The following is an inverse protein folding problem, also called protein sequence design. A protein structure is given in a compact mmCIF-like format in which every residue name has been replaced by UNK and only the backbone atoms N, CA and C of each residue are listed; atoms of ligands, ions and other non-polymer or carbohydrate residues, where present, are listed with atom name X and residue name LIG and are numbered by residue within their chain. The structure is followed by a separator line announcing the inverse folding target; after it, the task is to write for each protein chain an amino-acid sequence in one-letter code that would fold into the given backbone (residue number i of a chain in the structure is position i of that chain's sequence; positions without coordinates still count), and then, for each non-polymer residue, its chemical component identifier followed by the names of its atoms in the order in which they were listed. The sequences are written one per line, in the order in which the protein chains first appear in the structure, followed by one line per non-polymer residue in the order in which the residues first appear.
data_IF_055307652571
#
_entry.id   IF_055307652571
#
_cell.length_a   1.000
_cell.length_b   1.000
_cell.length_c   1.000
_cell.angle_alpha   90.00
_cell.angle_beta   90.00
_cell.angle_gamma   90.00
#
_symmetry.space_group_name_H-M   'P 1'
#
loop_
_entity.id
_entity.type
_entity.pdbx_description
1 polymer ?
#
# COMPACT_ATOMS: atom_id res chain seq x y z
N UNK A 1 -13.71 -22.58 -10.61
CA UNK A 1 -11.70 -22.93 -10.27
C UNK A 1 -12.16 -24.15 -9.55
N UNK A 2 -11.15 -25.31 -9.86
CA UNK A 2 -10.91 -26.22 -8.82
C UNK A 2 -10.19 -25.86 -7.57
N UNK A 3 -10.50 -27.00 -6.70
CA UNK A 3 -9.67 -26.47 -5.19
C UNK A 3 -8.67 -27.66 -5.29
N UNK A 4 -7.14 -26.83 -5.99
CA UNK A 4 -5.98 -27.22 -6.60
C UNK A 4 -5.38 -26.98 -5.28
N UNK A 5 -5.03 -28.10 -4.81
CA UNK A 5 -4.06 -28.01 -3.26
C UNK A 5 -2.65 -27.01 -3.44
N UNK A 6 -2.72 -25.53 -4.25
CA UNK A 6 -1.24 -25.17 -4.84
C UNK A 6 -0.72 -24.62 -3.73
N UNK A 7 0.60 -25.32 -3.62
CA UNK A 7 1.84 -24.68 -2.98
C UNK A 7 1.75 -24.64 -1.53
N UNK A 8 0.88 -24.69 -0.43
CA UNK A 8 1.52 -24.35 0.73
C UNK A 8 1.81 -25.18 1.78
N UNK A 9 1.83 -26.53 1.70
CA UNK A 9 1.68 -27.75 2.68
C UNK A 9 2.62 -27.78 3.47
N UNK A 10 4.14 -27.30 2.96
CA UNK A 10 5.30 -27.58 3.92
C UNK A 10 5.74 -26.43 5.13
N UNK A 11 5.23 -26.34 6.49
CA UNK A 11 6.04 -25.98 6.83
C UNK A 11 7.58 -26.38 6.92
N UNK A 12 8.85 -25.70 6.85
CA UNK A 12 9.66 -25.99 7.03
C UNK A 12 10.47 -26.86 8.54
N UNK A 13 11.28 -28.07 8.23
CA UNK A 13 11.30 -28.45 9.67
C UNK A 13 12.53 -27.74 10.06
N UNK A 14 11.95 -27.15 11.62
CA UNK A 14 12.99 -26.05 12.04
C UNK A 14 13.90 -26.72 13.18
N UNK A 15 15.34 -26.64 13.09
CA UNK A 15 15.87 -26.79 13.63
C UNK A 15 16.24 -26.14 14.92
N UNK A 16 15.73 -26.36 16.23
CA UNK A 16 16.60 -25.02 17.54
C UNK A 16 17.42 -26.02 18.65
N UNK A 17 18.08 -25.31 19.56
CA UNK A 17 18.77 -25.98 20.27
C UNK A 17 17.84 -26.13 22.34
N UNK A 18 17.77 -27.12 22.11
CA UNK A 18 17.13 -27.49 23.71
C UNK A 18 17.07 -26.28 24.64
N UNK A 19 16.23 -26.01 24.82
CA UNK A 19 16.07 -24.44 25.80
C UNK A 19 14.84 -24.89 27.00
N UNK A 20 14.88 -25.23 28.04
CA UNK A 20 14.28 -26.17 29.42
C UNK A 20 13.41 -24.61 29.73
N UNK A 21 14.28 -23.37 29.21
CA UNK A 21 12.89 -22.12 29.86
C UNK A 21 12.07 -21.94 28.87
N UNK A 22 12.10 -22.56 27.60
CA UNK A 22 10.97 -22.07 26.96
C UNK A 22 9.68 -22.94 27.48
N UNK A 23 8.54 -22.08 27.45
CA UNK A 23 7.27 -23.25 27.39
C UNK A 23 6.99 -23.54 26.23
N UNK A 24 6.40 -24.55 25.46
CA UNK A 24 6.05 -26.00 24.45
C UNK A 24 5.41 -25.07 23.46
N UNK A 25 4.89 -23.69 23.45
CA UNK A 25 3.97 -22.94 22.36
C UNK A 25 5.24 -21.90 21.98
N UNK A 26 6.17 -21.51 22.87
CA UNK A 26 7.56 -20.44 22.75
C UNK A 26 8.43 -21.55 21.89
N UNK A 27 8.40 -22.57 21.75
CA UNK A 27 9.70 -23.63 21.02
C UNK A 27 9.21 -23.69 19.64
N UNK A 28 7.34 -23.51 19.32
CA UNK A 28 6.95 -23.49 18.33
C UNK A 28 6.62 -22.47 17.42
N UNK A 29 7.39 -21.53 17.98
CA UNK A 29 6.96 -20.09 17.71
C UNK A 29 7.00 -20.06 16.34
N UNK A 30 7.67 -19.96 15.68
CA UNK A 30 8.03 -19.63 14.35
C UNK A 30 7.04 -20.73 13.61
N UNK A 31 6.77 -22.11 13.94
CA UNK A 31 6.18 -22.86 13.05
C UNK A 31 4.81 -22.44 13.43
N UNK A 32 3.92 -21.77 14.58
CA UNK A 32 2.67 -21.12 14.93
C UNK A 32 2.73 -19.84 13.79
N UNK A 33 3.53 -19.03 13.99
CA UNK A 33 3.62 -18.11 12.87
C UNK A 33 3.41 -18.26 11.45
N UNK A 34 4.07 -19.19 11.04
CA UNK A 34 3.82 -19.52 9.56
C UNK A 34 2.90 -20.19 9.09
N UNK A 35 1.93 -20.96 10.02
CA UNK A 35 0.86 -21.37 9.99
C UNK A 35 -0.12 -20.20 9.94
N UNK A 36 0.07 -19.28 10.98
CA UNK A 36 -0.67 -17.76 10.89
C UNK A 36 -0.47 -17.26 9.91
N UNK A 37 0.57 -17.33 9.31
CA UNK A 37 0.86 -16.36 7.79
C UNK A 37 0.00 -17.10 6.77
N UNK A 38 -0.52 -18.48 6.77
CA UNK A 38 -1.17 -19.58 5.85
C UNK A 38 -2.47 -19.53 5.60
N UNK A 39 -3.00 -19.22 7.04
CA UNK A 39 -3.95 -19.18 7.37
C UNK A 39 -4.88 -17.74 6.94
N UNK A 40 -4.35 -16.69 7.18
CA UNK A 40 -4.25 -15.52 6.59
C UNK A 40 -4.86 -15.32 5.13
N UNK A 41 -3.55 -16.28 4.25
CA UNK A 41 -3.66 -16.03 2.81
C UNK A 41 -4.83 -17.19 2.64
N UNK A 42 -4.97 -18.24 2.93
CA UNK A 42 -6.36 -18.88 2.76
C UNK A 42 -7.54 -18.32 2.98
N UNK A 43 -7.85 -17.65 4.07
CA UNK A 43 -9.04 -17.15 4.26
C UNK A 43 -9.22 -15.44 3.19
N UNK A 44 -7.83 -15.00 3.42
CA UNK A 44 -8.53 -14.13 1.85
C UNK A 44 -8.73 -14.32 0.92
N UNK A 45 -8.22 -15.83 0.39
CA UNK A 45 -8.18 -16.61 -0.80
C UNK A 45 -10.08 -16.71 -1.13
N UNK A 46 -10.45 -17.20 0.24
CA UNK A 46 -12.03 -17.73 0.51
C UNK A 46 -12.82 -16.26 0.23
N UNK A 47 -12.31 -14.81 0.72
CA UNK A 47 -12.95 -13.95 0.32
C UNK A 47 -13.29 -13.60 -1.01
N UNK A 48 -12.15 -13.88 -1.50
CA UNK A 48 -11.89 -13.32 -2.65
C UNK A 48 -13.10 -14.63 -3.66
N UNK A 49 -12.79 -15.96 -3.52
CA UNK A 49 -13.67 -16.58 -3.88
C UNK A 49 -15.38 -16.29 -3.79
N UNK A 50 -15.47 -15.79 -2.40
CA UNK A 50 -16.69 -15.75 -2.21
C UNK A 50 -17.57 -14.82 -2.59
N UNK A 51 -16.59 -13.59 -2.87
CA UNK A 51 -17.28 -12.08 -3.33
C UNK A 51 -17.12 -12.75 -5.00
N UNK A 52 -16.06 -13.18 -5.43
CA UNK A 52 -16.31 -13.76 -7.57
C UNK A 52 -17.75 -14.06 -7.61
N UNK A 53 -18.67 -14.91 -6.40
CA UNK A 53 -19.90 -15.39 -6.56
C UNK A 53 -21.06 -14.69 -6.47
N UNK A 54 -20.71 -13.09 -5.91
CA UNK A 54 -21.84 -12.34 -5.76
C UNK A 54 -21.97 -11.42 -7.02
N UNK A 55 -23.44 -11.30 -7.23
CA UNK A 55 -23.37 -10.00 -8.58
C UNK A 55 -23.08 -8.42 -7.67
N UNK A 56 -22.81 -7.69 -8.93
CA UNK A 56 -22.77 -6.33 -8.72
C UNK A 56 -24.19 -5.68 -8.11
N UNK A 57 -25.18 -6.04 -8.71
CA UNK A 57 -26.74 -5.69 -7.60
C UNK A 57 -27.07 -6.41 -6.89
N UNK A 58 -26.15 -7.00 -6.10
CA UNK A 58 -26.93 -8.22 -5.22
C UNK A 58 -26.83 -6.99 -3.58
N UNK A 59 -28.17 -7.38 -3.67
CA UNK A 59 -28.49 -6.50 -2.17
C UNK A 59 -28.55 -7.34 -1.20
N UNK A 60 -27.51 -7.25 -0.20
CA UNK A 60 -27.31 -7.76 1.32
C UNK A 60 -28.20 -7.00 2.07
N UNK A 61 -27.85 -7.49 3.45
CA UNK A 61 -28.60 -7.29 4.51
C UNK A 61 -27.65 -6.27 5.25
N UNK A 62 -26.82 -6.50 5.14
CA UNK A 62 -25.43 -5.32 5.68
C UNK A 62 -25.51 -3.97 4.43
N UNK A 63 -26.05 -3.99 3.19
CA UNK A 63 -26.54 -2.89 2.72
C UNK A 63 -27.55 -2.26 3.44
N UNK A 64 -28.53 -2.58 3.87
CA UNK A 64 -29.67 -1.96 4.67
C UNK A 64 -29.55 -1.87 6.30
N UNK A 65 -27.77 -1.92 6.82
CA UNK A 65 -27.76 -1.68 8.41
C UNK A 65 -27.57 -0.12 8.23
N UNK A 66 -28.04 0.77 7.36
CA UNK A 66 -27.64 1.74 7.72
C UNK A 66 -28.31 2.84 6.25
N UNK A 67 -28.35 4.02 6.61
CA UNK A 67 -28.83 4.79 5.10
C UNK A 67 -27.32 5.40 4.83
N UNK A 68 -27.52 5.16 2.76
CA UNK A 68 -26.26 5.18 2.17
C UNK A 68 -26.08 6.66 1.45
N UNK A 69 -25.57 7.71 0.98
CA UNK A 69 -25.38 8.80 -0.32
C UNK A 69 -25.05 8.52 -1.64
N UNK A 70 -26.10 8.50 -2.06
CA UNK A 70 -26.21 8.20 -3.42
C UNK A 70 -25.45 9.56 -4.05
N UNK A 71 -23.97 9.85 -4.29
CA UNK A 71 -23.14 10.61 -4.75
C UNK A 71 -22.85 10.34 -6.41
N UNK A 72 -23.57 9.54 -7.38
CA UNK A 72 -24.05 9.37 -9.30
C UNK A 72 -22.58 8.55 -9.27
N UNK A 73 -21.88 7.99 -8.15
CA UNK A 73 -20.76 6.99 -9.20
C UNK A 73 -21.14 5.93 -9.21
N UNK A 74 -22.57 5.18 -9.09
CA UNK A 74 -22.64 4.12 -9.37
C UNK A 74 -21.81 3.30 -8.48
N UNK A 75 -21.22 3.64 -7.40
CA UNK A 75 -20.50 2.38 -6.06
C UNK A 75 -21.07 1.32 -5.81
N UNK A 76 -20.40 0.52 -5.90
CA UNK A 76 -21.08 -1.30 -6.19
C UNK A 76 -20.68 -1.50 -4.48
N UNK A 77 -21.47 -1.27 -3.36
CA UNK A 77 -21.48 -0.97 -2.18
C UNK A 77 -21.73 -1.90 -0.97
N UNK A 78 -22.05 -3.55 -1.89
CA UNK A 78 -23.05 -4.35 -1.37
C UNK A 78 -21.36 -5.17 -0.76
N UNK A 79 -21.84 -6.45 0.17
CA UNK A 79 -21.45 -7.37 0.85
C UNK A 79 -19.43 -7.83 0.00
N UNK A 80 -19.85 -7.94 -1.63
CA UNK A 80 -19.03 -7.96 -2.38
C UNK A 80 -17.64 -7.66 -2.33
N UNK A 81 -17.94 -5.69 -2.34
CA UNK A 81 -16.99 -5.16 -2.31
C UNK A 81 -15.71 -5.10 -1.08
N UNK A 82 -16.49 -4.95 0.29
CA UNK A 82 -16.03 -5.14 1.91
C UNK A 82 -15.69 -6.70 1.57
N UNK A 83 -16.11 -7.44 1.40
CA UNK A 83 -15.22 -8.51 1.17
C UNK A 83 -13.83 -9.02 0.22
N UNK A 84 -13.83 -7.94 -1.16
CA UNK A 84 -12.88 -7.86 -1.48
C UNK A 84 -11.51 -7.14 -0.97
N UNK A 85 -12.28 -5.58 -0.35
CA UNK A 85 -11.23 -4.97 0.23
C UNK A 85 -10.68 -5.50 1.43
N UNK A 86 -11.57 -6.31 2.36
CA UNK A 86 -10.40 -7.14 3.40
C UNK A 86 -9.85 -8.13 2.81
N UNK A 87 -9.92 -8.77 2.14
CA UNK A 87 -8.96 -9.96 1.46
C UNK A 87 -7.06 -8.95 0.97
N UNK A 88 -8.13 -7.66 0.41
CA UNK A 88 -6.22 -7.15 -0.14
C UNK A 88 -5.90 -6.19 0.90
N UNK A 89 -6.20 -5.86 2.23
CA UNK A 89 -6.21 -5.66 3.53
C UNK A 89 -5.20 -6.86 4.04
N UNK A 90 -5.75 -7.83 4.01
CA UNK A 90 -4.91 -9.01 4.66
C UNK A 90 -3.97 -9.78 4.13
N UNK A 91 -3.89 -9.80 3.10
CA UNK A 91 -2.78 -10.36 1.56
C UNK A 91 -1.51 -8.94 1.60
N UNK A 92 -1.98 -7.43 1.90
CA UNK A 92 -0.93 -6.73 2.10
C UNK A 92 0.12 -6.70 3.57
N UNK A 93 -0.88 -6.79 4.54
CA UNK A 93 -0.59 -7.29 6.31
C UNK A 93 0.25 -8.51 5.99
N UNK A 94 0.41 -9.81 5.37
CA UNK A 94 1.14 -10.77 5.25
C UNK A 94 2.53 -10.37 5.03
N UNK A 95 2.83 -9.19 4.65
CA UNK A 95 4.16 -8.88 3.71
C UNK A 95 5.03 -8.18 5.25
N UNK A 96 4.05 -7.60 5.98
CA UNK A 96 5.08 -7.13 7.01
C UNK A 96 4.72 -8.92 8.32
N UNK A 97 4.11 -9.32 7.69
CA UNK A 97 4.27 -10.54 9.12
C UNK A 97 5.53 -11.62 8.88
N UNK A 98 5.39 -11.71 7.30
CA UNK A 98 6.40 -11.96 6.97
C UNK A 98 8.10 -11.87 7.21
N UNK A 99 7.98 -10.66 6.98
CA UNK A 99 9.15 -9.47 7.42
C UNK A 99 9.64 -9.38 8.89
N UNK A 100 8.70 -9.43 9.62
CA UNK A 100 8.80 -10.04 11.00
C UNK A 100 9.22 -11.54 11.56
N UNK A 101 8.86 -12.52 10.61
CA UNK A 101 8.77 -13.80 10.71
C UNK A 101 10.86 -13.89 10.72
N UNK A 102 11.37 -13.32 9.36
CA UNK A 102 12.60 -13.08 8.74
C UNK A 102 13.60 -12.36 9.82
N UNK A 103 12.99 -11.60 10.40
CA UNK A 103 13.77 -10.59 11.24
C UNK A 103 14.03 -11.23 12.33
N UNK A 104 13.49 -12.53 12.93
CA UNK A 104 13.45 -12.97 14.25
C UNK A 104 14.13 -14.21 13.93
N UNK A 105 13.54 -14.92 12.68
CA UNK A 105 14.56 -16.42 12.44
C UNK A 105 15.83 -15.96 11.81
N UNK A 106 15.98 -15.46 11.48
CA UNK A 106 17.91 -15.16 11.19
C UNK A 106 18.62 -14.40 11.86
N UNK A 107 17.69 -13.50 13.26
CA UNK A 107 18.39 -12.70 14.32
C UNK A 107 19.11 -11.33 13.53
N UNK A 108 18.53 -10.82 12.88
CA UNK A 108 18.43 -9.85 11.42
C UNK A 108 19.22 -8.89 12.68
N UNK A 109 17.73 -8.40 13.78
CA UNK A 109 18.05 -7.03 14.80
C UNK A 109 17.94 -7.48 15.57
N UNK A 110 18.20 -6.26 16.86
CA UNK A 110 18.19 -6.99 18.26
C UNK A 110 16.41 -6.11 18.64
N UNK A 111 16.11 -7.25 19.42
CA UNK A 111 14.43 -6.87 19.60
C UNK A 111 14.27 -5.72 19.91
N UNK A 112 15.24 -4.49 20.51
CA UNK A 112 14.39 -3.70 21.28
C UNK A 112 14.13 -2.43 19.34
N UNK A 113 14.53 -3.25 18.49
CA UNK A 113 14.45 -2.33 17.47
C UNK A 113 13.01 -3.30 16.66
N UNK A 114 12.31 -4.30 17.10
CA UNK A 114 10.70 -4.68 16.28
C UNK A 114 9.59 -3.56 15.91
N UNK A 115 9.76 -2.68 16.61
CA UNK A 115 8.58 -1.72 16.19
C UNK A 115 9.19 -0.94 14.51
N UNK A 116 10.20 -0.95 14.35
CA UNK A 116 10.64 -0.81 13.16
C UNK A 116 10.70 -1.68 11.85
N UNK A 117 10.14 -3.03 12.24
CA UNK A 117 10.60 -4.31 11.30
C UNK A 117 9.03 -3.82 10.05
N UNK A 118 9.35 -3.60 9.26
CA UNK A 118 8.14 -3.54 7.88
C UNK A 118 8.84 -4.44 6.94
N UNK A 119 8.30 -5.18 5.78
CA UNK A 119 8.60 -5.50 4.81
C UNK A 119 9.61 -4.71 3.80
N UNK A 120 9.24 -3.40 3.88
CA UNK A 120 10.33 -1.85 3.45
C UNK A 120 11.54 -2.06 3.86
N UNK A 121 11.60 -2.18 5.29
CA UNK A 121 12.23 -1.19 6.16
C UNK A 121 13.48 -2.95 6.18
N UNK A 122 12.80 -4.30 6.40
CA UNK A 122 13.78 -5.34 6.43
C UNK A 122 14.90 -5.78 5.37
N UNK A 123 15.20 -5.24 4.73
CA UNK A 123 16.87 -5.82 3.68
C UNK A 123 17.49 -4.37 3.99
N UNK A 124 17.20 -3.50 4.78
CA UNK A 124 17.67 -2.09 4.98
C UNK A 124 18.86 -2.07 6.42
N UNK A 125 19.73 -1.74 6.67
CA UNK A 125 20.49 -1.88 7.92
C UNK A 125 19.82 -0.65 8.89
N UNK A 126 19.20 -0.85 10.04
CA UNK A 126 18.79 0.16 10.70
C UNK A 126 19.78 1.17 11.54
N UNK A 127 19.01 2.38 11.03
CA UNK A 127 19.90 3.58 11.19
C UNK A 127 20.16 3.88 12.55
N UNK A 128 21.46 3.59 12.91
CA UNK A 128 22.46 4.49 13.77
C UNK A 128 22.64 5.48 14.02
N UNK A 129 21.52 6.52 14.35
CA UNK A 129 21.93 8.10 14.68
C UNK A 129 21.35 8.83 13.37
N UNK A 130 21.06 10.03 14.00
CA UNK A 130 20.98 11.27 13.22
C UNK A 130 21.70 11.90 11.66
N UNK A 131 21.64 11.44 10.78
CA UNK A 131 23.08 11.78 10.11
C UNK A 131 22.95 11.47 8.94
N UNK A 132 22.78 10.15 8.45
CA UNK A 132 23.09 9.16 7.04
C UNK A 132 21.42 8.66 6.87
N UNK A 133 20.65 9.26 5.66
CA UNK A 133 19.52 8.74 5.28
C UNK A 133 20.13 7.93 4.30
N UNK A 134 21.18 7.86 3.81
CA UNK A 134 21.32 6.50 2.26
C UNK A 134 21.06 5.47 2.93
N UNK A 135 20.25 4.81 1.86
CA UNK A 135 19.81 3.12 2.00
C UNK A 135 21.36 2.41 1.32
N UNK A 136 21.15 1.58 2.53
CA UNK A 136 22.62 0.95 2.88
C UNK A 136 21.87 -0.79 2.82
N UNK A 137 22.35 -1.85 2.32
CA UNK A 137 21.90 -3.11 2.57
C UNK A 137 21.96 -3.83 4.24
N UNK A 138 21.13 -4.71 4.37
CA UNK A 138 21.86 -5.35 5.55
C UNK A 138 22.60 -5.94 5.66
N UNK A 139 23.63 -6.20 6.06
CA UNK A 139 24.89 -6.43 6.25
C UNK A 139 24.67 -8.41 6.52
N UNK A 140 24.14 -8.64 7.05
CA UNK A 140 23.78 -9.96 7.13
C UNK A 140 22.99 -10.94 5.28
N UNK A 141 22.26 -9.64 5.27
CA UNK A 141 21.41 -10.34 3.53
C UNK A 141 22.35 -10.30 3.09
N UNK A 142 22.67 -9.08 2.78
CA UNK A 142 23.44 -8.47 1.66
C UNK A 142 24.32 -9.90 0.91
N UNK A 143 25.23 -10.07 1.71
CA UNK A 143 26.16 -11.44 0.98
C UNK A 143 25.74 -12.83 1.65
N UNK A 144 24.47 -13.32 1.88
CA UNK A 144 23.94 -14.00 2.02
C UNK A 144 23.73 -14.97 0.67
N UNK A 145 24.18 -16.59 1.06
CA UNK A 145 23.92 -17.10 0.04
C UNK A 145 22.88 -17.53 -0.45
N UNK A 146 21.29 -17.59 0.56
CA UNK A 146 20.16 -18.02 0.17
C UNK A 146 19.74 -17.27 -0.80
N UNK A 147 19.30 -17.61 -1.87
CA UNK A 147 18.59 -16.79 -2.94
C UNK A 147 17.44 -16.86 -2.94
N UNK A 148 16.90 -17.14 -1.65
CA UNK A 148 15.39 -16.81 -1.59
C UNK A 148 14.87 -15.92 -0.97
N UNK A 149 15.76 -15.32 0.14
CA UNK A 149 16.10 -13.89 0.67
C UNK A 149 16.00 -12.95 -0.23
N UNK A 150 16.85 -13.41 -1.64
CA UNK A 150 17.53 -12.04 -2.77
C UNK A 150 15.97 -11.84 -3.63
N UNK A 151 15.43 -13.25 -3.45
CA UNK A 151 13.78 -13.04 -4.50
C UNK A 151 13.21 -12.32 -3.63
N UNK A 152 12.47 -12.79 -2.28
CA UNK A 152 11.73 -11.36 -1.05
C UNK A 152 12.40 -10.39 -1.65
N UNK A 153 13.58 -9.93 -1.70
CA UNK A 153 14.27 -8.67 -1.73
C UNK A 153 13.43 -8.17 -3.47
N UNK A 154 13.60 -9.26 -4.36
CA UNK A 154 13.05 -8.25 -5.52
C UNK A 154 11.63 -8.16 -5.11
N UNK A 155 11.24 -9.23 -4.97
CA UNK A 155 9.41 -9.15 -4.55
C UNK A 155 8.75 -7.24 -4.06
N UNK A 156 9.68 -6.95 -2.67
CA UNK A 156 9.51 -6.12 -2.17
C UNK A 156 10.27 -4.65 -3.16
N UNK A 157 11.29 -4.58 -4.16
CA UNK A 157 11.57 -4.19 -5.30
C UNK A 157 9.99 -3.86 -6.36
N UNK A 158 9.43 -4.77 -6.57
CA UNK A 158 8.30 -4.60 -7.46
C UNK A 158 7.59 -4.18 -6.66
N UNK A 159 7.36 -4.52 -5.39
CA UNK A 159 6.01 -3.33 -4.90
C UNK A 159 6.27 -2.12 -4.47
N UNK A 160 7.41 -1.42 -4.75
CA UNK A 160 7.68 0.15 -4.30
C UNK A 160 9.51 0.51 -4.25
N UNK A 161 9.37 1.42 -5.45
CA UNK A 161 10.12 2.24 -5.17
C UNK A 161 11.52 2.48 -4.05
N UNK A 162 12.72 1.85 -3.98
CA UNK A 162 13.29 1.96 -3.20
C UNK A 162 14.32 3.42 -2.76
N UNK A 163 13.59 4.21 -2.58
CA UNK A 163 14.41 5.86 -2.42
C UNK A 163 15.97 5.59 -1.99
N UNK A 164 16.21 6.67 -3.14
CA UNK A 164 17.57 6.41 -2.69
C UNK A 164 18.79 5.05 -3.56
N UNK A 165 18.25 4.25 -4.62
CA UNK A 165 18.84 4.01 -5.63
C UNK A 165 18.50 4.82 -6.79
N UNK A 166 19.19 4.29 -8.13
CA UNK A 166 18.75 4.81 -9.24
C UNK A 166 17.63 3.97 -9.99
N UNK A 167 16.61 5.26 -9.66
CA UNK A 167 14.54 5.16 -10.04
C UNK A 167 14.88 4.11 -10.44
N UNK A 168 14.46 3.20 -10.39
CA UNK A 168 13.98 1.93 -11.03
C UNK A 168 13.10 1.89 -11.62
N UNK A 169 12.34 2.87 -11.30
CA UNK A 169 10.76 3.82 -11.75
C UNK A 169 10.06 3.57 -12.86
N UNK A 170 11.52 3.48 -13.93
CA UNK A 170 11.20 3.35 -15.30
C UNK A 170 11.14 1.48 -15.73
N UNK A 171 11.55 1.43 -15.12
CA UNK A 171 11.41 -0.52 -15.07
C UNK A 171 10.40 -1.16 -14.01
N UNK A 172 9.95 -0.39 -12.77
CA UNK A 172 8.84 -0.74 -12.05
C UNK A 172 7.54 -1.54 -12.69
N UNK A 173 7.10 -2.37 -12.46
CA UNK A 173 5.82 -2.50 -12.82
C UNK A 173 4.62 -1.38 -12.67
N UNK A 174 4.22 -1.04 -13.95
CA UNK A 174 3.29 0.13 -13.13
C UNK A 174 1.57 -0.47 -12.21
N UNK A 175 1.74 -1.64 -12.60
CA UNK A 175 0.40 -2.24 -12.03
C UNK A 175 1.08 -1.60 -10.15
N UNK A 176 1.98 -2.21 -9.96
CA UNK A 176 2.48 -2.27 -8.28
C UNK A 176 2.96 -1.20 -8.04
N UNK A 177 2.84 0.46 -8.61
CA UNK A 177 2.41 1.16 -8.10
C UNK A 177 1.31 1.46 -7.54
N UNK A 178 0.57 1.12 -8.57
CA UNK A 178 -1.35 1.03 -7.73
C UNK A 178 -1.42 0.07 -6.66
N UNK A 179 -0.77 -0.51 -6.34
CA UNK A 179 -0.96 -1.50 -5.30
C UNK A 179 -1.03 -0.85 -3.84
N UNK A 180 0.65 -0.33 -3.50
CA UNK A 180 0.78 0.76 -2.41
C UNK A 180 -0.47 2.25 -2.45
N UNK A 181 -0.82 2.36 -3.34
CA UNK A 181 -1.66 3.49 -4.00
C UNK A 181 -3.02 2.64 -3.64
N UNK A 182 -3.44 1.99 -4.31
CA UNK A 182 -4.85 1.15 -3.41
C UNK A 182 -4.72 1.11 -1.75
N UNK A 183 -3.87 0.62 -1.55
CA UNK A 183 -3.54 -0.04 0.01
C UNK A 183 -3.80 1.33 0.98
N UNK A 184 -3.07 2.82 0.97
CA UNK A 184 -3.31 3.29 1.44
C UNK A 184 -4.98 4.44 0.99
N UNK A 185 -5.31 4.03 0.50
CA UNK A 185 -6.63 4.52 0.05
C UNK A 185 -7.73 3.56 0.96
N UNK A 186 -7.71 2.40 0.59
CA UNK A 186 -8.41 0.99 1.42
C UNK A 186 -8.44 1.73 3.00
N UNK A 187 -6.99 1.73 3.69
CA UNK A 187 -6.72 1.50 4.76
C UNK A 187 -7.10 2.97 5.51
N UNK A 188 -6.64 4.25 4.74
CA UNK A 188 -6.74 5.57 5.28
C UNK A 188 -7.20 6.64 4.67
N UNK A 189 -8.24 6.41 3.72
CA UNK A 189 -8.90 7.33 3.09
C UNK A 189 -10.27 6.88 2.19
N UNK A 190 -11.03 7.43 1.54
CA UNK A 190 -12.24 6.86 0.94
C UNK A 190 -11.18 5.94 -0.56
N UNK A 191 -11.92 4.69 -0.55
CA UNK A 191 -11.92 3.70 -1.56
C UNK A 191 -13.19 3.02 -2.20
N UNK A 192 -13.90 3.68 -3.77
CA UNK A 192 -14.57 3.14 -4.15
C UNK A 192 -14.17 2.49 -5.35
N UNK A 193 -15.32 1.28 -5.54
CA UNK A 193 -15.37 0.26 -6.50
C UNK A 193 -16.48 0.41 -7.61
N UNK A 194 -16.53 0.58 -8.29
CA UNK A 194 -17.73 1.06 -9.63
C UNK A 194 -17.87 0.22 -10.62
N UNK A 195 -19.10 -0.45 -10.87
CA UNK A 195 -19.00 -1.38 -12.28
C UNK A 195 -18.04 -0.46 -13.70
N UNK A 196 -17.47 -1.57 -13.67
CA UNK A 196 -17.28 -1.11 -14.91
C UNK A 196 -18.22 -0.89 -16.40
N UNK A 197 -19.12 -0.79 -16.31
CA UNK A 197 -20.19 -0.39 -17.48
C UNK A 197 -20.29 0.90 -17.49
N UNK A 198 -20.07 1.75 -15.85
CA UNK A 198 -20.58 2.70 -15.99
C UNK A 198 -19.39 3.73 -15.47
N UNK A 199 -17.94 2.92 -16.07
CA UNK A 199 -16.45 3.52 -16.06
C UNK A 199 -16.48 5.20 -16.65
N UNK A 200 -17.18 5.17 -17.49
CA UNK A 200 -17.01 5.92 -18.85
C UNK A 200 -17.45 7.13 -18.54
N UNK A 201 -18.87 6.94 -18.08
CA UNK A 201 -19.67 7.99 -17.13
C UNK A 201 -19.18 8.71 -16.26
N UNK A 202 -18.96 7.89 -15.16
CA UNK A 202 -17.95 8.56 -13.87
C UNK A 202 -17.12 8.93 -13.88
N UNK A 203 -15.83 8.58 -15.35
CA UNK A 203 -14.85 9.54 -15.56
C UNK A 203 -14.82 10.32 -16.75
N UNK A 204 -15.88 10.69 -17.05
CA UNK A 204 -16.34 11.75 -18.11
C UNK A 204 -15.88 13.31 -17.25
N UNK A 205 -14.85 13.69 -17.60
CA UNK A 205 -14.13 14.96 -16.28
C UNK A 205 -14.44 16.17 -17.65
N UNK A 206 -14.66 16.20 -18.93
CA UNK A 206 -14.75 17.18 -20.01
C UNK A 206 -15.21 18.30 -19.26
N UNK A 207 -16.15 18.43 -18.99
CA UNK A 207 -17.14 19.65 -18.72
C UNK A 207 -16.21 20.03 -17.17
N UNK A 208 -16.06 19.53 -16.46
CA UNK A 208 -15.01 20.14 -15.14
C UNK A 208 -13.91 20.49 -15.47
N UNK A 209 -12.61 19.75 -16.59
CA UNK A 209 -11.41 20.35 -17.00
C UNK A 209 -11.69 21.49 -17.80
N UNK A 210 -12.83 21.60 -18.26
CA UNK A 210 -12.69 22.86 -18.87
C UNK A 210 -13.17 23.84 -18.04
N UNK A 211 -14.07 23.62 -17.50
CA UNK A 211 -14.38 24.48 -16.06
C UNK A 211 -12.63 25.26 -15.57
N UNK A 212 -12.10 23.87 -14.69
CA UNK A 212 -10.86 24.32 -14.43
C UNK A 212 -9.53 24.63 -15.19
N UNK A 213 -9.71 24.60 -16.08
CA UNK A 213 -8.96 25.72 -17.56
C UNK A 213 -9.08 27.01 -17.72
N UNK A 214 -11.04 27.38 -17.52
CA UNK A 214 -11.49 28.83 -17.61
C UNK A 214 -11.13 29.17 -16.45
N UNK A 215 -11.20 29.07 -15.64
CA UNK A 215 -10.53 29.25 -14.16
C UNK A 215 -9.85 29.64 -13.67
N UNK A 216 -8.84 28.95 -14.25
CA UNK A 216 -6.88 28.79 -14.37
C UNK A 216 -6.54 29.68 -15.31
N UNK A 217 -6.90 30.41 -16.51
CA UNK A 217 -6.78 31.37 -17.71
C UNK A 217 -7.34 32.95 -17.00
N UNK A 218 -9.14 32.59 -16.39
CA UNK A 218 -8.90 33.98 -15.58
C UNK A 218 -8.48 34.85 -14.73
N UNK A 219 -7.89 33.56 -14.08
CA UNK A 219 -6.76 33.50 -12.68
C UNK A 219 -5.56 34.51 -13.44
N UNK A 220 -4.68 33.77 -14.66
CA UNK A 220 -3.92 34.07 -14.68
C UNK A 220 -4.25 35.91 -15.50
N UNK A 221 -5.42 35.88 -16.01
CA UNK A 221 -5.42 37.03 -16.51
C UNK A 221 -5.63 38.32 -15.66
N UNK A 222 -6.63 37.99 -14.48
CA UNK A 222 -6.35 38.30 -13.06
C UNK A 222 -5.31 39.32 -12.63
N UNK A 223 -4.10 37.96 -12.34
CA UNK A 223 -2.95 38.44 -11.62
C UNK A 223 -2.00 38.99 -12.88
N UNK A 224 -2.11 39.09 -14.11
CA UNK A 224 -1.50 40.01 -15.13
C UNK A 224 -2.08 41.37 -15.23
N UNK A 225 -3.05 41.84 -15.06
CA UNK A 225 -4.00 42.83 -14.67
C UNK A 225 -3.95 43.90 -12.91
N UNK A 226 -3.20 42.66 -12.33
CA UNK A 226 -3.03 42.82 -11.17
C UNK A 226 -1.92 43.63 -10.79
N UNK A 227 -0.88 43.05 -11.51
CA UNK A 227 0.52 43.26 -11.64
C UNK A 227 0.83 44.67 -12.72
N UNK A 228 0.10 45.19 -13.74
CA UNK A 228 -0.06 46.41 -14.57
C UNK A 228 -0.35 47.24 -13.44
N UNK A 229 -1.42 47.18 -12.58
CA UNK A 229 -1.92 48.56 -11.63
C UNK A 229 -0.93 48.57 -10.47
N UNK A 230 -0.39 47.94 -10.17
CA UNK A 230 0.87 48.36 -9.17
C UNK A 230 1.59 49.42 -9.34
N UNK A 231 2.12 49.53 -10.68
CA UNK A 231 2.84 50.71 -11.14
C UNK A 231 1.98 51.83 -11.29
N UNK A 232 0.91 51.91 -11.46
CA UNK A 232 0.17 53.37 -11.76
C UNK A 232 -0.68 53.70 -10.13
N UNK A 233 -1.10 52.48 -9.15
CA UNK A 233 -1.26 53.20 -8.29
C UNK A 233 -0.11 53.40 -7.05
N UNK A 234 0.90 53.56 -7.43
CA UNK A 234 2.15 53.99 -7.20
C UNK A 234 2.60 55.35 -7.51
N UNK A 235 2.39 55.40 -8.69
CA UNK A 235 2.33 57.18 -9.63
C UNK A 235 1.40 57.89 -9.37
N UNK A 236 0.14 57.47 -8.86
CA UNK A 236 -0.82 58.13 -8.46
C UNK A 236 -1.10 58.89 -7.11
N UNK A 237 -0.27 58.39 -6.07
CA UNK A 237 -0.21 58.50 -4.66
C UNK A 237 -0.81 60.20 -4.49
N UNK A 238 -1.59 60.18 -3.63
CA UNK A 238 -2.12 61.01 -2.99
C UNK A 238 -3.11 62.28 -4.19
N UNK A 239 -3.54 61.79 -5.64
CA UNK A 239 -4.84 62.33 -5.83
C UNK A 239 -5.66 61.65 -6.09
N UNK A 240 -7.48 61.83 -6.28
CA UNK A 240 -8.39 61.56 -6.12
C UNK A 240 -8.96 59.91 -6.74
N UNK A 241 -7.69 60.27 -7.64
CA UNK A 241 -8.58 58.61 -8.50
C UNK A 241 -6.89 57.20 -8.10
N UNK A 242 -6.12 57.46 -6.64
CA UNK A 242 -5.30 56.93 -6.07
C UNK A 242 -6.62 55.71 -5.29
N UNK A 243 -7.80 56.53 -4.85
CA UNK A 243 -8.45 55.84 -3.91
C UNK A 243 -9.45 54.84 -5.05
N UNK A 244 -9.72 55.07 -6.41
CA UNK A 244 -10.56 54.28 -7.26
C UNK A 244 -9.53 53.12 -7.77
N UNK A 245 -7.78 53.61 -7.87
CA UNK A 245 -7.49 52.70 -8.17
C UNK A 245 -7.11 51.72 -7.21
N UNK A 246 -7.00 52.12 -5.80
CA UNK A 246 -6.83 50.84 -4.76
C UNK A 246 -8.15 50.35 -4.78
N UNK A 247 -9.40 50.25 -4.50
CA UNK A 247 -10.44 50.22 -4.63
C UNK A 247 -10.27 48.77 -5.81
N UNK A 248 -10.05 49.51 -6.89
CA UNK A 248 -9.90 48.12 -8.03
C UNK A 248 -9.29 47.22 -7.72
N UNK A 249 -7.79 47.14 -7.41
CA UNK A 249 -6.76 46.57 -6.91
C UNK A 249 -7.47 45.46 -5.75
N UNK A 250 -7.76 46.02 -4.59
CA UNK A 250 -8.59 44.95 -3.60
C UNK A 250 -9.72 44.43 -4.11
N UNK A 251 -10.48 44.67 -5.17
CA UNK A 251 -11.30 43.66 -6.03
C UNK A 251 -10.75 42.69 -6.87
N UNK A 252 -9.99 43.31 -7.42
CA UNK A 252 -9.24 41.80 -8.38
C UNK A 252 -8.31 40.69 -7.40
N UNK A 253 -7.89 40.89 -6.33
CA UNK A 253 -6.78 40.37 -4.78
C UNK A 253 -8.71 39.35 -4.78
N UNK A 254 -9.67 39.51 -4.21
CA UNK A 254 -10.98 39.05 -3.49
C UNK A 254 -11.05 38.41 -5.36
N UNK A 255 -11.27 38.36 -6.08
CA UNK A 255 -11.72 37.49 -7.27
C UNK A 255 -10.32 36.41 -7.49
N UNK A 256 -9.10 37.05 -7.29
CA UNK A 256 -7.87 36.09 -7.04
C UNK A 256 -8.06 35.12 -6.06
N UNK A 257 -8.72 35.29 -5.37
CA UNK A 257 -9.15 34.66 -3.91
C UNK A 257 -9.74 33.44 -4.20
N UNK A 258 -10.91 33.90 -4.22
CA UNK A 258 -12.02 33.19 -4.64
C UNK A 258 -11.76 32.01 -5.62
N UNK A 259 -10.82 32.36 -6.71
CA UNK A 259 -10.59 31.22 -7.58
C UNK A 259 -9.87 30.29 -7.37
N UNK A 260 -8.60 30.93 -6.28
CA UNK A 260 -7.97 30.25 -5.48
C UNK A 260 -8.48 28.83 -4.95
N UNK A 261 -9.75 29.47 -3.63
CA UNK A 261 -10.49 28.73 -3.00
C UNK A 261 -11.05 27.78 -4.14
N UNK A 262 -11.95 27.85 -4.95
CA UNK A 262 -12.69 27.02 -5.77
C UNK A 262 -11.93 26.16 -6.40
N UNK A 263 -10.46 26.21 -6.99
CA UNK A 263 -9.59 25.25 -7.12
C UNK A 263 -8.83 24.25 -6.21
N UNK A 264 -8.68 24.73 -5.01
CA UNK A 264 -8.03 24.12 -3.48
C UNK A 264 -9.43 23.25 -3.38
N UNK A 265 -9.96 23.82 -3.22
CA UNK A 265 -11.86 22.42 -3.02
C UNK A 265 -11.18 21.24 -3.64
N UNK A 266 -11.40 21.90 -5.66
CA UNK A 266 -11.20 20.90 -6.30
C UNK A 266 -10.52 19.82 -5.97
N UNK A 267 -8.92 20.77 -5.62
CA UNK A 267 -7.97 19.60 -5.59
C UNK A 267 -7.95 18.67 -4.41
N UNK A 268 -8.06 19.31 -3.06
CA UNK A 268 -8.60 18.46 -2.40
C UNK A 268 -9.39 17.45 -1.98
N UNK A 269 -10.84 18.07 -2.48
CA UNK A 269 -11.63 16.68 -2.50
C UNK A 269 -11.45 16.01 -3.62
N UNK A 270 -10.62 15.70 -4.62
CA UNK A 270 -10.35 14.61 -5.85
C UNK A 270 -9.18 13.65 -5.20
N UNK A 271 -8.15 14.42 -4.33
CA UNK A 271 -7.57 13.61 -3.36
C UNK A 271 -7.70 12.85 -2.64
N UNK A 272 -9.25 12.69 -2.08
CA UNK A 272 -9.80 12.30 -1.26
C UNK A 272 -10.78 10.87 -1.27
N UNK A 273 -11.09 10.69 -2.77
CA UNK A 273 -11.15 9.41 -2.80
C UNK A 273 -10.87 9.06 -4.75
N UNK A 274 -10.30 7.49 -4.01
CA UNK A 274 -9.98 6.81 -4.89
C UNK A 274 -11.12 6.06 -6.37
N UNK A 275 -11.44 6.36 -7.33
CA UNK A 275 -12.59 5.46 -7.66
C UNK A 275 -11.87 4.15 -8.83
N UNK A 276 -12.28 3.08 -8.56
CA UNK A 276 -11.72 2.17 -9.18
C UNK A 276 -12.74 0.94 -10.06
N UNK A 277 -12.50 0.51 -11.23
CA UNK A 277 -13.58 -0.34 -11.87
C UNK A 277 -13.59 -1.63 -11.36
N UNK A 278 -13.94 -2.39 -11.16
CA UNK A 278 -14.55 -3.29 -10.20
C UNK A 278 -13.46 -4.56 -11.12
N UNK A 279 -13.11 -4.50 -12.10
CA UNK A 279 -12.18 -5.26 -13.12
C UNK A 279 -10.76 -5.31 -12.68
N UNK A 280 -10.35 -3.23 -12.94
CA UNK A 280 -9.27 -3.50 -12.55
C UNK A 280 -8.59 -3.64 -11.40
N UNK A 281 -9.88 -3.51 -10.10
CA UNK A 281 -9.37 -3.75 -8.73
C UNK A 281 -9.21 -5.40 -8.57
N UNK A 282 -9.99 -6.16 -9.16
CA UNK A 282 -10.15 -7.39 -9.17
C UNK A 282 -8.46 -7.36 -9.51
N UNK A 283 -7.68 -7.43 -10.83
CA UNK A 283 -7.08 -7.46 -11.19
C UNK A 283 -5.85 -7.18 -10.61
N UNK A 284 -5.57 -6.00 -9.71
CA UNK A 284 -4.38 -5.60 -9.28
C UNK A 284 -4.63 -6.74 -7.39
N UNK A 285 -5.87 -6.85 -7.44
CA UNK A 285 -6.24 -7.70 -5.94
C UNK A 285 -5.57 -9.35 -6.17
N UNK A 286 -5.51 -9.75 -7.23
CA UNK A 286 -4.80 -10.90 -8.09
C UNK A 286 -3.62 -10.87 -8.13
N UNK A 287 -2.83 -9.72 -9.01
CA UNK A 287 -1.51 -9.77 -8.82
C UNK A 287 -1.07 -9.51 -7.13
N UNK A 288 -1.37 -8.95 -6.58
CA UNK A 288 -1.06 -8.96 -4.55
C UNK A 288 -1.34 -10.16 -4.39
N UNK A 289 -2.26 -11.16 -4.50
CA UNK A 289 -2.23 -12.48 -4.18
C UNK A 289 -1.23 -13.13 -4.92
N UNK A 290 -1.02 -13.29 -5.91
CA UNK A 290 0.32 -14.05 -6.63
C UNK A 290 1.81 -13.49 -5.75
N UNK A 291 2.07 -12.03 -5.73
CA UNK A 291 2.94 -12.04 -4.79
C UNK A 291 3.05 -12.65 -3.69
N UNK A 292 2.35 -12.37 -2.75
CA UNK A 292 1.74 -12.75 -1.54
C UNK A 292 2.21 -14.27 -1.54
N UNK A 293 1.66 -15.05 -2.45
CA UNK A 293 2.23 -16.60 -2.71
C UNK A 293 3.19 -16.72 -2.77
N UNK A 294 4.05 -16.23 -3.62
CA UNK A 294 5.53 -16.41 -3.79
C UNK A 294 6.52 -15.81 -2.94
N UNK A 295 6.18 -14.94 -2.34
CA UNK A 295 6.60 -14.39 -1.23
C UNK A 295 6.66 -15.76 0.12
N UNK A 296 5.52 -16.26 0.23
CA UNK A 296 5.21 -17.42 0.99
C UNK A 296 5.82 -18.81 0.86
N UNK A 297 5.96 -18.70 -0.74
CA UNK A 297 6.90 -19.85 -0.97
C UNK A 297 8.53 -19.55 -0.43
N UNK A 298 8.94 -18.35 -0.70
CA UNK A 298 10.45 -17.65 -1.13
C UNK A 298 10.84 -17.87 0.74
N UNK A 299 10.09 -17.66 1.28
CA UNK A 299 10.19 -17.47 3.17
C UNK A 299 10.16 -19.07 3.63
N UNK A 300 9.31 -20.30 2.80
CA UNK A 300 9.62 -21.59 3.20
C UNK A 300 10.81 -21.94 2.89
N UNK A 301 11.66 -22.06 1.55
CA UNK A 301 12.49 -22.65 1.32
C UNK A 301 13.32 -21.66 1.79
N UNK A 302 13.77 -20.45 1.79
CA UNK A 302 15.12 -19.72 2.93
C UNK A 302 14.69 -20.61 3.99
N UNK A 303 13.87 -20.76 4.69
CA UNK A 303 14.13 -21.28 5.87
C UNK A 303 15.03 -22.83 5.52
N UNK A 304 14.03 -23.47 4.33
CA UNK A 304 14.97 -24.76 4.52
C UNK A 304 16.38 -24.97 3.80
N UNK A 305 16.51 -23.87 3.68
CA UNK A 305 18.14 -23.81 2.83
C UNK A 305 18.91 -23.25 3.86
N UNK A 306 18.70 -22.79 4.80
CA UNK A 306 19.46 -22.10 5.86
C UNK A 306 19.44 -23.66 7.31
N UNK A 307 18.69 -24.08 7.32
CA UNK A 307 18.06 -25.80 8.39
C UNK A 307 18.75 -26.02 7.44
N UNK A 308 19.46 -26.77 6.24
CA UNK A 308 20.32 -27.63 5.51
C UNK A 308 21.66 -27.16 5.71
N UNK A 309 22.21 -26.19 5.62
CA UNK A 309 23.36 -25.67 6.20
C UNK A 309 23.76 -25.46 7.53
N UNK A 310 22.88 -25.71 8.60
CA UNK A 310 23.44 -25.79 10.05
C UNK A 310 24.39 -27.43 9.83
N UNK A 311 25.19 -27.17 11.06
CA UNK A 311 26.51 -28.01 11.33
C UNK A 311 25.50 -29.30 11.56
N UNK A 312 25.99 -30.39 10.74
CA UNK A 312 25.14 -31.88 11.12
C UNK A 312 25.53 -32.35 12.54
N UNK A 313 26.01 -31.62 13.52
CA UNK A 313 26.29 -31.97 14.52
C UNK A 313 27.02 -30.72 15.79
N UNK A 314 26.49 -30.42 16.22
CA UNK A 314 27.51 -29.45 17.16
C UNK A 314 26.83 -30.74 18.47
N UNK A 315 28.18 -30.78 19.44
CA UNK A 315 28.12 -31.89 20.63
C UNK A 315 27.12 -31.71 21.78
N UNK A 316 26.03 -30.50 20.96
CA UNK A 316 25.36 -30.71 22.14
C UNK A 316 23.73 -31.13 21.47
N UNK A 317 23.28 -31.47 22.33
CA UNK A 317 21.55 -31.92 21.50
C UNK A 317 20.53 -30.99 20.65
N UNK A 318 20.82 -31.23 19.71
CA UNK A 318 20.05 -30.58 18.65
C UNK A 318 18.78 -31.37 18.33
N UNK A 319 17.67 -31.23 18.43
CA UNK A 319 16.44 -31.84 18.13
C UNK A 319 15.80 -31.50 16.82
N UNK A 320 15.70 -32.75 15.90
CA UNK A 320 15.04 -32.26 14.77
C UNK A 320 13.45 -32.36 15.55
N UNK A 321 12.18 -31.88 15.45
CA UNK A 321 11.08 -31.82 15.69
C UNK A 321 10.31 -32.11 14.70
N UNK A 322 9.43 -33.08 14.93
CA UNK A 322 8.09 -33.87 14.02
C UNK A 322 6.86 -32.74 14.43
N UNK A 323 6.51 -31.55 14.04
CA UNK A 323 5.41 -30.80 14.40
C UNK A 323 4.20 -31.78 14.61
N UNK A 324 3.46 -32.29 15.21
CA UNK A 324 2.02 -32.87 15.23
C UNK A 324 1.12 -31.99 14.91
N UNK A 325 0.22 -32.86 13.78
CA UNK A 325 -0.43 -31.99 12.97
C UNK A 325 -2.14 -32.42 13.31
N UNK A 326 -2.75 -31.32 13.48
CA UNK A 326 -4.17 -31.64 14.11
C UNK A 326 -5.19 -31.94 12.67
#
# INVERSE_FOLDING_TARGET
MRVVHFGVEFAPSISSRLNMTLAYHEELVYHANFDEIKNDFCYARYLIFSASNIPNDKVHFFNNTFKKTDDLTHTIDNIKTQQLKSAFKILYAIFDKIAYFISHFFNLNDIDKDKQISFENLFKKPNSGKGNKEWKPHDKLKDSKNQFIHALFYILKDLRDIKDQESVSDWLNPDLVKICEIRNYIEHRSFKIIDSLYSDLVFSEVIQQNEIRHLTDKRKKYNCELIALYPEVNKQKGTDKHIELIEKKEQLEKQIQHIDNQLYEKEKCSKHTLIMSDKDFTTQLMTLAELVRNSIIYLSFSIEFDEQKKPPKDERLVWHREVPRK
#
